data_IF_322864877144
#
_entry.id   IF_322864877144
#
_cell.length_a   1.000
_cell.length_b   1.000
_cell.length_c   1.000
_cell.angle_alpha   90.00
_cell.angle_beta   90.00
_cell.angle_gamma   90.00
#
_symmetry.space_group_name_H-M   'P 1'
#
loop_
_entity.id
_entity.type
_entity.pdbx_description
1 polymer ?
#
# COMPACT_ATOMS: atom_id res chain seq x y z
N UNK A 1 6.26 10.77 18.04
CA UNK A 1 6.18 9.20 17.80
C UNK A 1 6.28 8.74 19.26
N UNK A 2 7.37 8.91 20.08
CA UNK A 2 7.25 8.97 21.39
C UNK A 2 5.51 8.49 22.32
N UNK A 3 5.61 9.78 21.83
CA UNK A 3 4.01 10.29 22.63
C UNK A 3 2.98 9.81 22.30
N UNK A 4 3.15 9.04 20.80
CA UNK A 4 1.80 8.55 20.21
C UNK A 4 1.83 6.66 20.04
N UNK A 5 2.83 6.48 20.92
CA UNK A 5 2.61 4.95 21.50
C UNK A 5 1.53 3.92 21.36
N UNK A 6 1.32 2.80 20.20
CA UNK A 6 -0.25 2.06 20.04
C UNK A 6 -0.93 3.30 19.40
N UNK A 7 -0.80 4.48 19.08
CA UNK A 7 -1.10 5.21 18.11
C UNK A 7 -0.93 5.68 16.59
N UNK A 8 -1.79 6.56 15.97
CA UNK A 8 -0.76 7.28 14.44
C UNK A 8 -0.20 8.41 15.16
N UNK A 9 1.17 8.82 13.85
CA UNK A 9 1.90 9.82 14.07
C UNK A 9 1.59 10.61 12.66
N UNK A 10 0.76 11.71 12.63
CA UNK A 10 0.48 12.42 11.37
C UNK A 10 1.75 13.25 11.05
N UNK A 11 2.56 13.14 9.73
CA UNK A 11 3.83 13.95 9.58
C UNK A 11 3.53 14.49 8.05
N UNK A 12 3.97 15.89 8.18
CA UNK A 12 4.08 16.83 6.45
C UNK A 12 5.44 16.00 6.05
N UNK A 13 5.55 15.55 4.92
CA UNK A 13 6.69 14.72 4.57
C UNK A 13 6.91 16.08 3.06
N UNK A 14 6.17 16.92 2.84
CA UNK A 14 6.49 17.52 1.56
C UNK A 14 7.95 18.31 1.64
N UNK A 15 8.23 19.06 0.55
CA UNK A 15 9.75 19.87 1.00
C UNK A 15 9.61 21.18 1.48
N UNK A 16 11.09 20.90 3.09
CA UNK A 16 11.12 22.01 3.66
C UNK A 16 10.23 21.86 4.81
N UNK A 17 9.77 20.67 4.90
CA UNK A 17 8.67 20.37 5.92
C UNK A 17 9.60 19.93 7.12
N UNK A 18 10.40 18.94 6.91
CA UNK A 18 11.25 18.36 7.51
C UNK A 18 12.69 18.47 7.04
N UNK A 19 13.16 19.03 8.26
CA UNK A 19 15.14 18.53 8.51
C UNK A 19 15.63 17.18 8.01
N UNK A 20 16.71 17.53 7.57
CA UNK A 20 17.48 15.92 7.64
C UNK A 20 17.84 15.35 8.24
N UNK A 21 18.11 15.87 9.44
CA UNK A 21 18.46 14.96 11.10
C UNK A 21 16.75 14.61 11.54
N UNK A 22 16.03 15.22 10.90
CA UNK A 22 14.70 14.42 11.55
C UNK A 22 14.22 13.58 10.72
N UNK A 23 14.29 13.49 9.41
CA UNK A 23 13.95 12.19 8.60
C UNK A 23 14.95 11.14 8.74
N UNK A 24 16.30 11.15 9.23
CA UNK A 24 16.99 10.06 9.41
C UNK A 24 16.44 9.87 10.64
N UNK A 25 16.06 10.77 11.89
CA UNK A 25 15.48 10.10 13.17
C UNK A 25 13.82 9.14 13.22
N UNK A 26 13.35 9.82 11.95
CA UNK A 26 12.32 9.15 11.59
C UNK A 26 12.20 7.54 11.04
N UNK A 27 12.54 7.86 9.98
CA UNK A 27 13.26 6.53 10.01
C UNK A 27 13.97 5.34 10.68
N UNK A 28 14.93 5.91 11.49
CA UNK A 28 15.17 5.16 12.19
C UNK A 28 13.97 4.52 13.12
N UNK A 29 13.24 5.32 14.11
CA UNK A 29 12.16 5.18 14.50
C UNK A 29 11.24 4.25 13.64
N UNK A 30 10.57 4.21 12.25
CA UNK A 30 10.07 3.40 11.80
C UNK A 30 11.15 1.68 11.42
N UNK A 31 11.82 1.85 11.30
CA UNK A 31 12.54 0.34 11.22
C UNK A 31 13.27 -0.25 12.38
N UNK A 32 13.18 0.47 13.48
CA UNK A 32 13.60 0.01 14.76
C UNK A 32 12.76 0.16 15.91
N UNK A 33 11.58 0.76 15.64
CA UNK A 33 10.22 1.17 16.48
C UNK A 33 11.18 1.05 17.96
N UNK A 34 12.10 2.07 17.75
CA UNK A 34 13.02 2.58 19.13
C UNK A 34 13.29 3.95 18.73
N UNK A 35 13.23 4.87 19.54
CA UNK A 35 13.74 6.23 20.14
C UNK A 35 14.57 6.26 21.13
N UNK A 36 15.77 6.67 20.71
CA UNK A 36 17.04 7.11 21.67
C UNK A 36 16.74 8.40 22.54
N UNK A 37 17.08 8.22 23.58
CA UNK A 37 16.96 9.64 24.08
C UNK A 37 18.35 10.62 23.65
N UNK A 38 17.87 11.86 23.26
CA UNK A 38 18.91 12.71 22.93
C UNK A 38 19.51 13.07 23.74
N UNK A 39 19.90 13.45 25.18
CA UNK A 39 20.58 13.57 26.45
C UNK A 39 21.30 12.35 26.63
N UNK A 40 20.75 10.81 26.34
CA UNK A 40 20.94 9.80 26.86
C UNK A 40 20.97 8.52 26.25
N UNK A 41 21.73 8.20 24.98
CA UNK A 41 21.48 7.10 24.22
C UNK A 41 21.29 5.90 24.81
N UNK A 42 21.60 5.46 26.44
CA UNK A 42 21.60 4.36 26.51
C UNK A 42 20.20 4.32 26.97
N UNK A 43 19.41 5.15 27.04
CA UNK A 43 18.17 5.08 27.34
C UNK A 43 17.03 5.43 25.93
N UNK A 44 16.28 4.48 26.03
CA UNK A 44 15.67 4.00 25.05
C UNK A 44 13.98 4.01 24.72
N UNK A 45 12.97 4.71 24.13
CA UNK A 45 11.95 4.32 23.82
C UNK A 45 10.94 3.43 23.26
N UNK A 46 10.22 3.22 23.60
CA UNK A 46 9.57 2.46 22.36
C UNK A 46 8.96 3.24 21.33
N UNK A 47 8.62 2.86 20.14
CA UNK A 47 7.67 3.67 19.46
C UNK A 47 7.16 2.47 18.41
N UNK A 48 6.27 1.89 18.80
CA UNK A 48 5.05 0.71 18.61
C UNK A 48 3.91 1.46 17.42
N UNK A 49 3.88 2.86 17.25
CA UNK A 49 2.91 4.04 16.21
C UNK A 49 3.09 3.67 15.31
N UNK A 50 1.95 3.90 14.48
CA UNK A 50 2.00 4.07 13.16
C UNK A 50 2.13 5.70 12.62
N UNK A 51 3.00 6.08 11.33
CA UNK A 51 3.49 6.75 10.73
C UNK A 51 2.40 6.92 9.42
N UNK A 52 1.52 8.10 9.36
CA UNK A 52 1.00 8.50 8.42
C UNK A 52 1.72 9.55 7.81
N UNK A 53 1.90 9.57 6.43
CA UNK A 53 2.64 10.54 6.17
C UNK A 53 1.58 11.04 5.16
N UNK A 54 1.89 12.60 4.49
CA UNK A 54 1.24 13.03 3.64
C UNK A 54 2.22 14.38 2.90
N UNK A 55 2.49 14.05 1.46
CA UNK A 55 3.07 14.41 0.47
C UNK A 55 2.55 15.68 -0.56
N UNK A 56 2.73 16.68 -0.98
CA UNK A 56 2.28 17.48 -1.57
C UNK A 56 2.96 18.10 -2.72
N UNK A 57 3.38 17.35 -4.01
CA UNK A 57 4.21 18.00 -5.16
C UNK A 57 3.81 19.33 -5.61
N UNK A 58 4.43 20.12 -4.81
CA UNK A 58 4.71 21.15 -5.40
C UNK A 58 4.78 22.19 -6.87
N UNK A 59 5.55 20.57 -7.85
CA UNK A 59 5.87 20.79 -8.89
C UNK A 59 4.60 21.72 -9.84
N UNK A 60 5.17 23.00 -10.26
CA UNK A 60 4.31 23.75 -10.99
C UNK A 60 4.08 23.37 -13.00
N UNK A 61 4.95 21.93 -12.84
CA UNK A 61 5.10 21.62 -14.05
C UNK A 61 3.86 20.26 -13.76
N UNK A 62 2.47 21.03 -13.88
CA UNK A 62 1.25 20.36 -13.92
C UNK A 62 1.04 19.00 -15.36
N UNK A 63 2.43 19.22 -15.82
CA UNK A 63 2.53 18.37 -17.00
C UNK A 63 3.01 16.50 -16.56
N UNK A 64 4.21 16.25 -15.57
CA UNK A 64 4.45 15.12 -15.15
C UNK A 64 3.46 14.21 -14.34
N UNK A 65 2.68 14.95 -13.76
CA UNK A 65 1.47 14.06 -12.89
C UNK A 65 0.55 13.68 -13.30
N UNK A 66 0.31 14.33 -15.11
CA UNK A 66 -0.85 13.98 -15.54
C UNK A 66 -0.72 13.10 -16.66
N UNK A 67 0.45 12.25 -16.76
CA UNK A 67 1.32 10.76 -17.39
C UNK A 67 1.08 10.04 -16.14
N UNK A 68 0.13 9.13 -16.26
CA UNK A 68 -0.25 7.89 -15.14
C UNK A 68 1.23 7.00 -14.82
N UNK A 69 2.68 7.69 -15.74
CA UNK A 69 3.58 7.25 -15.97
C UNK A 69 4.63 7.93 -14.77
N UNK A 70 4.50 8.68 -14.48
CA UNK A 70 5.60 9.41 -13.44
C UNK A 70 5.42 8.96 -11.98
N UNK A 71 7.03 8.35 -11.65
CA UNK A 71 6.95 7.65 -10.29
C UNK A 71 7.79 8.63 -9.07
N UNK A 72 7.02 8.06 -7.89
CA UNK A 72 7.17 9.29 -6.37
C UNK A 72 8.61 8.97 -6.49
N UNK A 73 9.74 8.01 -7.12
CA UNK A 73 10.72 7.81 -6.99
C UNK A 73 12.07 9.11 -7.72
N UNK A 74 10.99 9.72 -8.58
CA UNK A 74 11.57 10.91 -9.61
C UNK A 74 11.32 12.12 -8.91
N UNK A 75 10.69 12.07 -7.99
CA UNK A 75 10.05 13.49 -7.41
C UNK A 75 11.24 14.07 -6.62
N UNK A 76 11.96 15.42 -7.28
CA UNK A 76 12.86 15.71 -6.57
C UNK A 76 12.94 16.45 -4.84
N UNK A 77 11.59 16.32 -4.46
CA UNK A 77 11.34 17.12 -3.43
C UNK A 77 10.95 16.08 -1.91
N UNK A 78 11.51 14.76 -2.71
CA UNK A 78 10.65 13.36 -1.70
C UNK A 78 12.28 12.80 -1.60
N UNK A 79 12.39 12.50 -0.44
CA UNK A 79 13.54 11.51 0.08
C UNK A 79 13.30 10.08 -0.42
N UNK A 80 14.09 9.71 -1.33
CA UNK A 80 13.73 8.19 -1.43
C UNK A 80 13.79 7.22 -0.46
N UNK A 81 14.82 7.15 0.52
CA UNK A 81 14.96 6.49 1.53
C UNK A 81 14.23 6.38 2.38
N UNK A 82 13.12 7.91 2.23
CA UNK A 82 12.18 7.49 3.54
C UNK A 82 10.75 7.06 2.76
N UNK A 83 10.73 7.63 1.52
CA UNK A 83 9.32 6.92 0.90
C UNK A 83 10.16 4.94 0.62
N UNK A 84 10.69 4.46 0.67
CA UNK A 84 11.57 3.10 0.62
C UNK A 84 10.85 2.39 2.02
N UNK A 85 10.82 3.52 3.50
CA UNK A 85 10.40 2.70 4.75
C UNK A 85 8.71 2.67 4.61
N UNK A 86 8.62 2.90 3.85
CA UNK A 86 6.59 3.11 4.04
C UNK A 86 5.93 1.78 3.16
N UNK A 87 5.18 1.18 4.06
CA UNK A 87 4.41 -0.23 3.76
C UNK A 87 3.55 0.12 2.45
N UNK A 88 2.61 1.14 2.90
CA UNK A 88 1.06 1.48 1.53
C UNK A 88 2.26 2.91 1.38
N UNK A 89 2.00 2.93 0.15
CA UNK A 89 1.93 4.64 -0.44
C UNK A 89 0.92 4.67 -1.97
N UNK A 90 -0.05 5.69 -1.29
CA UNK A 90 -1.27 5.74 -2.47
C UNK A 90 -0.91 7.23 -2.39
N UNK A 91 -1.11 6.78 -4.16
CA UNK A 91 -1.31 8.58 -5.24
C UNK A 91 -2.96 9.05 -4.84
N UNK A 92 -3.10 9.99 -4.67
CA UNK A 92 -4.49 10.39 -4.88
C UNK A 92 -4.47 11.48 -6.36
N UNK A 93 -4.38 10.96 -7.13
CA UNK A 93 -4.69 11.47 -8.44
C UNK A 93 -6.07 12.96 -8.44
N UNK A 94 -6.23 13.87 -8.80
CA UNK A 94 -6.95 15.17 -8.58
C UNK A 94 -7.97 13.91 -9.79
N UNK A 95 -9.48 13.83 -8.92
CA UNK A 95 -10.34 13.41 -10.03
C UNK A 95 -10.57 14.18 -10.98
N UNK A 96 -10.10 13.44 -12.50
CA UNK A 96 -10.33 15.18 -13.62
C UNK A 96 -11.60 14.28 -14.02
N UNK A 97 -13.01 14.67 -13.79
CA UNK A 97 -13.74 14.68 -14.55
C UNK A 97 -15.38 15.09 -14.04
N UNK A 98 -16.17 15.95 -14.96
CA UNK A 98 -17.21 16.63 -14.98
C UNK A 98 -18.38 16.04 -14.24
N UNK A 99 -18.44 14.99 -14.26
CA UNK A 99 -19.25 13.51 -13.28
C UNK A 99 -18.45 13.38 -11.57
N UNK A 100 -17.29 13.64 -11.39
CA UNK A 100 -16.68 13.64 -9.80
C UNK A 100 -16.87 14.96 -9.76
N UNK A 101 -16.43 16.01 -10.02
CA UNK A 101 -16.79 17.48 -9.50
C UNK A 101 -18.55 17.95 -9.28
N UNK A 102 -19.38 17.17 -10.33
CA UNK A 102 -20.65 17.27 -9.71
C UNK A 102 -21.14 16.36 -8.81
N UNK A 103 -20.52 14.74 -8.14
CA UNK A 103 -20.63 14.28 -7.25
C UNK A 103 -20.47 14.61 -6.21
N UNK A 104 -18.96 15.11 -5.86
CA UNK A 104 -18.60 16.18 -4.91
C UNK A 104 -18.92 17.61 -4.53
N UNK A 105 -19.46 18.06 -5.62
CA UNK A 105 -20.10 19.38 -5.41
C UNK A 105 -21.69 19.55 -4.96
N UNK A 106 -22.06 18.46 -4.94
CA UNK A 106 -23.55 17.81 -4.67
C UNK A 106 -23.27 17.30 -3.49
N UNK A 107 -22.54 16.38 -3.46
CA UNK A 107 -22.59 16.02 -1.55
C UNK A 107 -22.06 17.05 -0.83
N UNK A 108 -21.34 18.00 -1.02
CA UNK A 108 -20.44 19.09 -0.44
C UNK A 108 -21.58 20.53 -0.06
N UNK A 109 -22.52 20.39 -0.77
CA UNK A 109 -23.59 21.12 -0.80
C UNK A 109 -24.96 20.55 -0.40
N UNK A 110 -25.14 19.26 -0.20
CA UNK A 110 -26.09 18.39 0.48
C UNK A 110 -25.40 18.04 1.95
N UNK A 111 -24.12 18.20 2.45
CA UNK A 111 -23.07 18.22 3.54
C UNK A 111 -23.90 19.28 5.06
N UNK A 112 -24.76 20.43 4.15
CA UNK A 112 -25.75 21.22 5.24
C UNK A 112 -26.49 20.41 6.22
N UNK A 113 -26.94 19.16 5.49
CA UNK A 113 -28.04 18.76 6.38
C UNK A 113 -27.35 17.71 7.37
N UNK A 114 -27.52 18.15 8.95
CA UNK A 114 -27.48 16.78 10.02
C UNK A 114 -26.86 15.58 9.49
N UNK A 115 -26.19 15.07 8.93
CA UNK A 115 -26.75 13.60 8.56
C UNK A 115 -25.98 12.52 9.77
N UNK A 116 -26.42 12.02 10.00
CA UNK A 116 -25.77 10.62 11.21
C UNK A 116 -24.93 10.12 11.21
N UNK A 117 -23.46 10.85 10.92
CA UNK A 117 -22.13 10.73 11.07
C UNK A 117 -21.88 11.00 12.44
N UNK A 118 -22.20 11.74 13.67
CA UNK A 118 -21.96 10.79 14.88
C UNK A 118 -22.12 9.40 15.62
N UNK A 119 -23.14 8.83 14.97
CA UNK A 119 -23.35 7.94 15.12
C UNK A 119 -22.84 6.43 14.44
N UNK A 120 -22.45 6.58 13.27
CA UNK A 120 -21.64 5.64 12.17
C UNK A 120 -20.00 6.08 12.79
N UNK A 121 -19.73 6.84 13.36
CA UNK A 121 -18.35 7.02 13.77
C UNK A 121 -18.30 6.49 15.22
N UNK A 122 -19.21 6.51 16.28
CA UNK A 122 -18.98 5.44 17.72
C UNK A 122 -19.83 4.32 17.24
N UNK A 123 -20.28 3.86 16.02
CA UNK A 123 -20.24 2.35 15.71
C UNK A 123 -18.75 1.73 15.42
N UNK A 124 -18.20 2.30 13.93
CA UNK A 124 -16.82 2.40 13.31
C UNK A 124 -15.55 2.09 14.80
N UNK A 125 -15.65 3.35 15.94
CA UNK A 125 -14.67 3.02 16.79
C UNK A 125 -15.39 1.79 17.94
N UNK A 126 -16.52 1.44 17.87
CA UNK A 126 -16.66 0.33 18.91
C UNK A 126 -16.18 -0.88 18.07
N UNK A 127 -16.37 -0.98 16.61
CA UNK A 127 -16.03 -2.38 15.81
C UNK A 127 -14.30 -2.10 15.73
N UNK A 128 -13.52 -0.93 15.96
CA UNK A 128 -12.18 -0.79 15.85
C UNK A 128 -11.63 -0.87 17.27
N UNK A 129 -12.08 -1.05 18.40
CA UNK A 129 -11.96 -1.37 19.22
C UNK A 129 -12.03 -3.21 19.54
N UNK A 130 -12.88 -3.58 19.15
CA UNK A 130 -13.35 -4.86 18.82
C UNK A 130 -11.97 -5.49 18.25
N UNK A 131 -12.33 -5.13 16.86
CA UNK A 131 -11.09 -5.86 16.25
C UNK A 131 -9.34 -5.07 16.72
N UNK A 132 -9.03 -4.43 17.50
CA UNK A 132 -7.93 -3.90 18.22
C UNK A 132 -7.86 -5.11 19.54
N UNK A 133 -8.58 -5.70 19.82
CA UNK A 133 -8.54 -7.38 21.30
C UNK A 133 -8.41 -8.32 20.51
N UNK A 134 -9.00 -8.45 18.73
CA UNK A 134 -8.43 -9.55 18.37
C UNK A 134 -6.85 -10.07 18.86
N UNK A 135 -6.74 -11.52 18.88
CA UNK A 135 -5.28 -11.71 19.37
C UNK A 135 -4.85 -11.80 17.48
N UNK A 136 -3.56 -11.76 17.09
CA UNK A 136 -3.13 -12.19 15.73
C UNK A 136 -3.44 -12.72 14.97
N UNK A 137 -4.45 -12.97 14.01
CA UNK A 137 -4.95 -14.00 13.18
C UNK A 137 -3.89 -14.99 12.32
N UNK A 138 -4.28 -15.99 12.89
CA UNK A 138 -3.18 -17.32 12.34
C UNK A 138 -3.41 -17.39 10.89
N UNK A 139 -2.12 -17.50 10.04
CA UNK A 139 -2.13 -17.49 8.51
C UNK A 139 -2.47 -18.90 7.70
N UNK A 140 -3.75 -18.89 7.03
CA UNK A 140 -3.90 -20.48 6.75
C UNK A 140 -2.65 -20.71 6.12
N UNK A 141 -2.83 -21.78 5.15
CA UNK A 141 -2.02 -22.44 4.17
C UNK A 141 -2.07 -21.89 3.14
N UNK A 142 -3.04 -22.00 2.56
CA UNK A 142 -3.61 -21.01 1.36
C UNK A 142 -2.99 -19.33 1.25
N UNK A 143 -3.23 -18.94 2.33
CA UNK A 143 -3.26 -17.63 2.23
C UNK A 143 -1.48 -17.25 1.98
N UNK A 144 -0.98 -17.90 3.03
CA UNK A 144 0.85 -18.49 3.10
C UNK A 144 1.23 -18.92 1.69
N UNK A 145 1.07 -19.61 0.68
CA UNK A 145 1.51 -19.91 -0.36
C UNK A 145 1.16 -19.10 -1.29
N UNK A 146 0.01 -18.60 -1.12
CA UNK A 146 -0.24 -17.32 -2.05
C UNK A 146 1.01 -16.03 -1.51
N UNK A 147 0.84 -15.91 -0.58
CA UNK A 147 1.63 -14.45 0.15
C UNK A 147 3.48 -14.50 -0.43
N UNK A 148 3.88 -15.70 -0.21
CA UNK A 148 5.08 -16.42 -0.35
C UNK A 148 5.76 -16.58 -1.79
N UNK A 149 4.54 -16.80 -2.64
CA UNK A 149 5.07 -17.19 -3.93
C UNK A 149 4.78 -15.54 -4.99
N UNK A 150 3.93 -14.94 -4.55
CA UNK A 150 3.67 -13.36 -4.69
C UNK A 150 5.67 -12.70 -4.38
N UNK A 151 5.72 -12.86 -3.01
CA UNK A 151 6.90 -12.16 -2.23
C UNK A 151 8.31 -12.39 -3.37
N UNK A 152 8.77 -14.11 -3.69
CA UNK A 152 9.25 -14.10 -4.64
C UNK A 152 9.62 -14.24 -5.87
N UNK A 153 7.80 -13.50 -6.44
CA UNK A 153 7.81 -13.12 -7.79
C UNK A 153 8.19 -11.75 -7.86
N UNK A 154 8.30 -10.86 -6.72
CA UNK A 154 8.33 -9.37 -7.01
C UNK A 154 9.94 -9.44 -6.69
N UNK A 155 10.17 -10.46 -5.92
CA UNK A 155 12.14 -10.44 -5.93
C UNK A 155 12.80 -11.14 -7.27
N UNK A 156 11.91 -12.32 -7.97
CA UNK A 156 12.83 -11.99 -9.01
C UNK A 156 12.90 -10.98 -9.96
N UNK A 157 11.14 -10.32 -9.99
CA UNK A 157 11.18 -9.13 -11.30
C UNK A 157 12.37 -8.17 -10.88
N UNK A 158 12.64 -7.64 -9.44
CA UNK A 158 13.80 -6.84 -9.52
C UNK A 158 15.24 -7.15 -9.91
N UNK A 159 15.41 -8.74 -9.83
CA UNK A 159 16.91 -9.06 -10.19
C UNK A 159 17.18 -8.51 -11.87
N UNK A 160 15.53 -8.14 -12.59
CA UNK A 160 15.41 -8.24 -13.82
C UNK A 160 15.64 -6.38 -14.44
N UNK A 161 16.45 -5.61 -13.24
CA UNK A 161 16.52 -4.41 -13.73
C UNK A 161 15.53 -3.06 -13.63
N UNK A 162 14.83 -3.57 -12.18
CA UNK A 162 14.44 -2.10 -11.09
C UNK A 162 15.67 -2.28 -9.93
N UNK A 163 16.53 -1.38 -10.22
CA UNK A 163 17.12 -0.78 -9.17
C UNK A 163 16.92 -0.34 -8.10
N UNK A 164 15.53 0.38 -7.93
CA UNK A 164 14.77 1.18 -7.01
C UNK A 164 14.54 0.81 -5.93
N UNK A 165 13.74 -0.71 -6.46
CA UNK A 165 12.62 -1.09 -5.63
C UNK A 165 13.67 -2.51 -4.52
N UNK A 166 13.18 -2.03 -3.43
CA UNK A 166 14.56 -3.11 -2.06
C UNK A 166 13.26 -3.65 -2.02
N UNK A 167 13.19 -5.12 -2.28
CA UNK A 167 12.41 -6.24 -1.89
C UNK A 167 13.37 -6.58 -0.85
N UNK A 168 13.08 -6.66 0.42
CA UNK A 168 13.77 -7.22 1.60
C UNK A 168 12.82 -8.27 2.60
N UNK A 169 12.89 -8.61 3.30
CA UNK A 169 12.00 -9.62 4.81
C UNK A 169 10.93 -8.52 5.15
N UNK A 170 11.17 -7.22 5.26
CA UNK A 170 10.35 -6.24 5.89
C UNK A 170 9.35 -6.28 4.56
N UNK A 171 9.17 -6.68 3.62
CA UNK A 171 8.26 -6.75 2.70
C UNK A 171 6.86 -7.33 2.84
N UNK A 172 7.62 -8.70 3.25
CA UNK A 172 6.71 -10.02 3.27
C UNK A 172 5.93 -9.53 4.80
N UNK A 173 7.04 -9.24 5.65
CA UNK A 173 6.45 -8.59 6.78
C UNK A 173 5.64 -8.02 6.81
N UNK A 174 5.41 -6.76 6.35
CA UNK A 174 4.10 -5.99 5.63
C UNK A 174 3.46 -6.57 4.89
N UNK A 175 3.62 -7.52 4.18
CA UNK A 175 1.91 -8.13 3.00
C UNK A 175 1.72 -8.58 4.33
N UNK A 176 2.18 -9.43 5.46
CA UNK A 176 1.52 -10.57 6.21
C UNK A 176 0.97 -9.21 7.38
N UNK A 177 1.03 -8.48 7.66
CA UNK A 177 0.93 -7.26 8.44
C UNK A 177 -0.60 -6.83 8.12
N UNK A 178 -0.58 -6.41 6.81
CA UNK A 178 -1.73 -6.20 6.00
C UNK A 178 -3.08 -6.93 5.30
N UNK A 179 -2.56 -8.20 5.56
CA UNK A 179 -3.57 -9.45 5.51
C UNK A 179 -4.11 -9.45 7.04
N UNK A 180 -3.21 -9.88 7.84
CA UNK A 180 -3.63 -9.67 9.36
C UNK A 180 -4.48 -8.70 9.49
N UNK A 181 -4.26 -7.69 9.53
CA UNK A 181 -5.29 -6.73 9.81
C UNK A 181 -6.94 -6.27 9.04
N UNK A 182 -6.58 -6.96 7.17
CA UNK A 182 -7.51 -6.90 7.24
C UNK A 182 -8.89 -8.37 7.61
N UNK A 183 -7.90 -9.52 8.36
CA UNK A 183 -8.98 -10.22 8.95
C UNK A 183 -9.00 -9.60 10.61
N UNK A 184 -9.03 -9.10 10.80
CA UNK A 184 -9.17 -8.33 12.10
C UNK A 184 -10.25 -7.37 11.78
N UNK A 185 -10.35 -6.44 10.61
CA UNK A 185 -11.16 -5.68 10.43
C UNK A 185 -12.84 -6.63 10.28
N UNK A 186 -12.22 -7.83 9.50
CA UNK A 186 -13.83 -8.66 9.30
C UNK A 186 -14.16 -9.58 10.83
N UNK A 187 -13.23 -9.14 12.11
CA UNK A 187 -13.19 -9.71 13.73
C UNK A 187 -12.97 -11.62 13.09
N UNK A 188 -11.84 -12.21 12.58
CA UNK A 188 -11.72 -13.30 12.00
C UNK A 188 -9.93 -13.42 12.70
N UNK A 189 -10.07 -14.75 13.13
CA UNK A 189 -9.20 -15.30 13.68
C UNK A 189 -8.30 -15.89 12.97
N UNK A 190 -8.40 -16.28 11.49
CA UNK A 190 -7.43 -16.88 10.76
C UNK A 190 -7.30 -15.97 9.34
N UNK A 191 -6.15 -15.75 8.38
CA UNK A 191 -6.10 -14.78 7.52
C UNK A 191 -6.29 -16.20 6.26
N UNK A 192 -7.23 -15.09 5.66
CA UNK A 192 -7.49 -16.35 4.22
C UNK A 192 -7.20 -15.75 3.28
N UNK A 193 -7.15 -16.15 2.45
CA UNK A 193 -6.45 -16.25 0.47
C UNK A 193 -6.99 -15.00 0.32
N UNK A 194 -8.44 -14.99 -0.14
CA UNK A 194 -9.51 -14.52 -0.17
C UNK A 194 -10.50 -13.75 0.83
N UNK A 195 -10.40 -12.36 1.30
CA UNK A 195 -10.09 -11.42 0.63
C UNK A 195 -8.65 -10.79 1.38
N UNK A 196 -8.34 -11.84 2.03
CA UNK A 196 -7.24 -11.03 3.18
C UNK A 196 -5.68 -11.05 2.25
N UNK A 197 -5.26 -11.89 1.67
CA UNK A 197 -3.91 -12.30 1.12
C UNK A 197 -4.28 -11.33 -0.04
N UNK A 198 -5.20 -11.62 -1.17
CA UNK A 198 -5.49 -10.74 -1.96
C UNK A 198 -5.71 -9.61 -1.81
N UNK A 199 -5.99 -8.59 -0.91
CA UNK A 199 -6.01 -7.58 -0.49
C UNK A 199 -4.74 -6.90 -0.15
N UNK A 200 -3.84 -7.54 0.09
CA UNK A 200 -2.48 -7.79 1.02
C UNK A 200 -1.59 -7.20 -0.24
N UNK A 201 -1.97 -8.17 -1.63
CA UNK A 201 -1.04 -8.23 -2.64
C UNK A 201 -1.34 -6.87 -3.50
N UNK A 202 -3.08 -6.89 -3.13
CA UNK A 202 -3.49 -5.26 -4.37
C UNK A 202 -2.72 -3.90 -3.95
N UNK A 203 -2.73 -4.18 -2.56
CA UNK A 203 -2.36 -2.58 -2.20
C UNK A 203 -0.90 -2.39 -2.42
N UNK A 204 -0.12 -3.79 -2.09
CA UNK A 204 1.12 -3.42 -2.58
C UNK A 204 1.57 -3.08 -4.00
N UNK A 205 0.62 -3.62 -5.05
CA UNK A 205 1.09 -3.65 -6.39
C UNK A 205 0.77 -2.03 -6.22
N UNK A 206 -0.37 -1.15 -5.41
CA UNK A 206 -0.81 -0.62 -6.38
C UNK A 206 0.48 0.75 -5.32
N UNK A 207 0.88 0.84 -4.23
CA UNK A 207 2.60 1.24 -4.09
C UNK A 207 3.24 0.88 -4.86
N UNK A 208 3.52 -0.19 -5.37
CA UNK A 208 4.62 -0.15 -6.38
C UNK A 208 4.56 0.33 -7.61
N UNK A 209 3.11 0.66 -7.87
CA UNK A 209 2.65 1.24 -9.16
C UNK A 209 3.01 3.25 -8.54
N UNK A 210 2.50 3.24 -7.25
CA UNK A 210 2.71 5.08 -6.93
C UNK A 210 4.23 5.01 -6.82
N UNK A 211 4.80 4.55 -6.13
CA UNK A 211 6.60 4.53 -5.97
C UNK A 211 7.17 4.37 -7.49
N UNK A 212 7.06 3.49 -8.42
CA UNK A 212 8.01 3.56 -9.03
C UNK A 212 7.12 3.64 -10.50
N UNK A 213 5.79 3.66 -11.13
CA UNK A 213 4.98 4.34 -12.17
C UNK A 213 4.39 2.59 -12.87
N UNK A 214 4.76 1.29 -12.28
CA UNK A 214 4.74 0.66 -12.89
C UNK A 214 4.69 -0.68 -12.18
N UNK A 215 3.33 -1.59 -11.97
CA UNK A 215 2.92 -2.46 -11.68
C UNK A 215 3.55 -3.99 -12.12
N UNK A 216 4.04 -4.42 -11.12
CA UNK A 216 4.95 -5.71 -11.19
C UNK A 216 4.51 -7.11 -11.98
N UNK A 217 3.38 -7.08 -11.34
CA UNK A 217 2.03 -8.65 -12.30
C UNK A 217 2.02 -7.72 -13.49
N UNK A 218 1.98 -6.64 -14.14
CA UNK A 218 1.66 -5.93 -15.49
C UNK A 218 2.92 -6.12 -16.29
N UNK A 219 4.01 -5.85 -15.80
CA UNK A 219 5.47 -5.91 -16.27
C UNK A 219 5.56 -7.22 -16.69
N UNK A 220 5.49 -8.34 -15.41
CA UNK A 220 5.84 -9.65 -16.32
C UNK A 220 4.83 -10.49 -17.29
N UNK A 221 3.51 -9.69 -17.10
CA UNK A 221 2.61 -9.79 -17.85
C UNK A 221 2.88 -9.63 -19.63
N UNK A 222 3.02 -8.55 -19.44
CA UNK A 222 3.97 -7.70 -20.58
C UNK A 222 4.91 -8.36 -21.13
N UNK A 223 5.90 -8.69 -20.46
CA UNK A 223 7.11 -9.77 -20.92
C UNK A 223 6.76 -11.32 -21.41
N UNK A 224 6.00 -11.90 -20.90
CA UNK A 224 5.60 -12.87 -21.21
C UNK A 224 4.18 -13.30 -22.55
N UNK A 225 3.31 -11.89 -22.42
CA UNK A 225 2.54 -11.43 -23.84
C UNK A 225 3.80 -11.18 -25.46
N UNK A 226 4.68 -10.23 -24.82
CA UNK A 226 5.15 -10.01 -25.96
C UNK A 226 6.52 -10.76 -26.00
N UNK A 227 6.40 -11.86 -25.43
CA UNK A 227 7.31 -13.45 -25.56
C UNK A 227 6.68 -14.12 -26.39
N UNK A 228 4.92 -13.91 -26.49
CA UNK A 228 4.47 -14.66 -27.01
C UNK A 228 3.59 -14.37 -28.32
N UNK A 229 3.44 -12.87 -28.04
CA UNK A 229 2.57 -12.39 -29.24
C UNK A 229 3.87 -10.56 -29.98
N UNK A 230 4.20 -10.93 -30.99
CA UNK A 230 4.62 -9.74 -31.71
C UNK A 230 3.39 -8.84 -31.72
N UNK A 231 2.96 -7.76 -30.82
CA UNK A 231 2.58 -6.53 -31.40
C UNK A 231 1.39 -6.23 -30.99
N UNK A 232 0.74 -5.24 -30.24
CA UNK A 232 -0.61 -4.30 -29.49
C UNK A 232 -1.71 -5.22 -29.08
N UNK A 233 -1.66 -4.13 -27.84
CA UNK A 233 -3.41 -3.61 -27.35
C UNK A 233 -2.60 -3.21 -25.86
N UNK A 234 -3.23 -1.71 -26.30
CA UNK A 234 -3.56 -0.14 -24.75
C UNK A 234 -4.75 0.22 -25.36
N UNK A 235 -6.26 -0.36 -24.59
CA UNK A 235 -6.55 0.35 -24.61
C UNK A 235 -7.08 0.63 -23.03
N UNK A 236 -7.91 1.86 -22.78
CA UNK A 236 -7.69 2.34 -21.80
C UNK A 236 -9.34 1.68 -21.00
N UNK A 237 -9.51 1.34 -19.75
CA UNK A 237 -10.59 1.08 -19.05
C UNK A 237 -11.36 1.85 -19.40
N UNK A 238 -12.91 1.73 -19.34
CA UNK A 238 -14.06 2.55 -19.47
C UNK A 238 -14.24 2.74 -17.87
N UNK A 239 -15.10 4.17 -17.38
CA UNK A 239 -15.64 4.23 -16.08
C UNK A 239 -16.94 2.88 -16.21
N UNK A 240 -16.59 2.92 -14.44
CA UNK A 240 -17.82 2.18 -13.60
C UNK A 240 -17.16 2.72 -12.01
N UNK A 241 -18.38 3.17 -11.13
CA UNK A 241 -17.69 2.77 -9.76
C UNK A 241 -17.94 1.24 -9.90
N UNK A 242 -16.89 0.75 -10.20
CA UNK A 242 -16.02 -0.53 -9.64
C UNK A 242 -16.24 -0.69 -8.17
N UNK A 243 -17.60 -1.81 -7.79
CA UNK A 243 -17.58 -2.43 -6.70
C UNK A 243 -16.08 -2.67 -6.08
N UNK A 244 -15.58 -2.54 -5.28
CA UNK A 244 -14.70 -2.79 -4.72
C UNK A 244 -14.20 -4.45 -4.55
N UNK A 245 -14.60 -5.24 -3.89
CA UNK A 245 -15.65 -6.29 -3.83
C UNK A 245 -15.27 -7.29 -4.96
N UNK A 246 -15.54 -6.94 -6.18
CA UNK A 246 -15.42 -7.30 -7.82
C UNK A 246 -13.94 -7.00 -8.23
N UNK A 247 -13.56 -5.53 -7.98
CA UNK A 247 -12.46 -5.26 -8.43
C UNK A 247 -11.27 -6.42 -7.89
N UNK A 248 -11.80 -6.64 -6.23
CA UNK A 248 -10.88 -7.45 -5.72
C UNK A 248 -10.58 -8.73 -5.99
N UNK A 249 -11.99 -9.30 -6.32
CA UNK A 249 -12.14 -10.27 -6.77
C UNK A 249 -11.50 -10.98 -8.74
N UNK A 250 -12.05 -9.89 -9.25
CA UNK A 250 -11.21 -10.19 -10.51
C UNK A 250 -9.33 -9.57 -10.81
N UNK A 251 -9.34 -9.37 -9.68
CA UNK A 251 -7.89 -8.89 -9.43
C UNK A 251 -6.87 -10.52 -8.66
N UNK A 252 -8.33 -11.23 -8.17
CA UNK A 252 -7.51 -12.42 -6.97
C UNK A 252 -7.77 -13.58 -8.25
N UNK A 253 -8.66 -14.06 -9.32
CA UNK A 253 -8.51 -14.66 -10.20
C UNK A 253 -7.21 -14.32 -11.40
N UNK A 254 -7.19 -13.13 -11.70
CA UNK A 254 -5.66 -12.92 -12.18
C UNK A 254 -4.87 -13.51 -11.97
N UNK A 255 -4.83 -13.60 -10.66
CA UNK A 255 -3.11 -13.49 -9.50
C UNK A 255 -3.27 -15.61 -9.63
N UNK A 256 -4.35 -16.08 -9.52
CA UNK A 256 -4.35 -17.35 -9.57
C UNK A 256 -3.91 -18.00 -11.23
N UNK A 257 -4.38 -17.09 -11.66
CA UNK A 257 -4.58 -17.69 -13.46
C UNK A 257 -2.42 -17.60 -13.70
N UNK A 258 -1.99 -16.54 -12.98
CA UNK A 258 -0.61 -15.77 -12.99
C UNK A 258 0.34 -16.88 -12.48
N UNK A 259 -0.42 -17.76 -11.00
CA UNK A 259 0.53 -18.23 -10.12
C UNK A 259 0.31 -19.57 -10.57
N UNK A 260 -0.96 -20.31 -11.09
CA UNK A 260 -0.80 -21.33 -11.30
C UNK A 260 0.41 -22.03 -12.19
N UNK A 261 1.16 -21.74 -13.60
CA UNK A 261 2.17 -22.30 -14.26
C UNK A 261 3.32 -21.96 -13.17
N UNK A 262 3.40 -21.48 -12.20
CA UNK A 262 4.89 -21.11 -11.37
C UNK A 262 4.92 -22.48 -10.33
N UNK A 263 3.34 -23.08 -9.87
CA UNK A 263 3.23 -23.91 -9.29
C UNK A 263 3.41 -25.23 -9.58
N UNK A 264 3.86 -25.65 -11.01
CA UNK A 264 4.15 -26.91 -11.55
C UNK A 264 5.58 -27.15 -11.57
N UNK A 265 6.43 -26.02 -10.46
CA UNK A 265 7.75 -26.49 -10.20
C UNK A 265 7.75 -27.19 -8.60
N UNK A 266 6.94 -27.66 -8.51
CA UNK A 266 7.22 -28.42 -6.79
C UNK A 266 8.32 -29.80 -7.17
N UNK A 267 9.50 -29.43 -6.39
CA UNK A 267 10.07 -30.76 -6.93
C UNK A 267 8.86 -31.87 -5.63
N UNK A 268 8.74 -32.83 -6.45
CA UNK A 268 8.24 -33.88 -5.35
C UNK A 268 9.08 -34.15 -4.17
N UNK A 269 8.71 -34.28 -3.52
CA UNK A 269 9.46 -34.65 -2.12
C UNK A 269 8.34 -35.85 -1.80
#
# INVERSE_FOLDING_TARGET
>A
MALANDGVCVVDISKGSLRKDVVEQLRHCMDKQVMPAADRPELSVATRGSVWAFFTSESSKRSLLKDGSACLFQEPSLDPRLLSSFDIVHRLSAFEGREADRRSSGELLDSTEEHNAPEVAETLKVHLQRAGLLPSPRVTRDARELLQAYYMLVRRSQSLGTENAYVSLATLESLMRVASASARLFLRVEVLEMPDATLAIFMHERSLEAKFGEKVISRTFKSRQRAALGGALSGPPSSMAVDFEQELMDFHDDLEDYMAPLALHRPEE
#
